data_IF_545858608993
#
_entry.id   IF_545858608993
#
_cell.length_a   1.000
_cell.length_b   1.000
_cell.length_c   1.000
_cell.angle_alpha   90.00
_cell.angle_beta   90.00
_cell.angle_gamma   90.00
#
_symmetry.space_group_name_H-M   'P 1'
#
loop_
_entity.id
_entity.type
_entity.pdbx_description
1 polymer ?
#
# COMPACT_ATOMS: atom_id res chain seq x y z
N UNK A 1 0.40 -31.89 -2.51
CA UNK A 1 -0.48 -31.92 -3.63
C UNK A 1 0.56 -32.64 -4.87
N UNK A 2 0.01 -33.61 -5.76
CA UNK A 2 0.79 -34.02 -6.64
C UNK A 2 0.73 -32.65 -7.96
N UNK A 3 1.49 -32.67 -8.80
CA UNK A 3 1.25 -31.60 -9.48
C UNK A 3 1.35 -31.91 -11.19
N UNK A 4 1.17 -31.50 -12.35
CA UNK A 4 1.27 -31.61 -13.69
C UNK A 4 2.53 -31.49 -14.44
N UNK A 5 3.73 -32.54 -14.88
CA UNK A 5 4.44 -32.98 -15.69
C UNK A 5 4.23 -31.85 -16.71
N UNK A 6 5.20 -31.17 -17.34
CA UNK A 6 5.74 -30.34 -18.56
C UNK A 6 6.07 -30.87 -19.89
N UNK A 7 5.11 -31.15 -20.89
CA UNK A 7 5.67 -31.78 -22.08
C UNK A 7 5.78 -30.59 -22.89
N UNK A 8 6.64 -30.71 -23.97
CA UNK A 8 7.23 -30.07 -25.44
C UNK A 8 6.54 -30.80 -26.63
N UNK A 9 5.51 -30.00 -27.15
CA UNK A 9 4.98 -30.05 -28.23
C UNK A 9 4.89 -29.48 -29.36
N UNK A 10 4.99 -29.96 -30.56
CA UNK A 10 5.23 -29.31 -31.47
C UNK A 10 4.01 -29.12 -33.03
N UNK A 11 3.88 -28.40 -33.73
CA UNK A 11 2.65 -28.57 -34.12
C UNK A 11 2.69 -29.78 -35.39
N UNK A 12 1.92 -30.27 -35.51
CA UNK A 12 1.59 -31.59 -36.48
C UNK A 12 1.38 -31.19 -37.74
N UNK A 13 2.06 -31.48 -38.68
CA UNK A 13 2.24 -31.65 -40.04
C UNK A 13 0.91 -31.79 -40.86
N UNK A 14 0.19 -32.62 -40.07
CA UNK A 14 -1.67 -33.04 -40.33
C UNK A 14 -2.17 -32.54 -39.73
N UNK A 15 -3.55 -32.23 -39.58
CA UNK A 15 -4.74 -31.72 -38.94
C UNK A 15 -5.78 -32.91 -38.59
N UNK A 16 -5.68 -33.81 -37.09
CA UNK A 16 -6.38 -34.52 -37.01
C UNK A 16 -7.63 -33.43 -35.73
N UNK A 17 -8.83 -34.19 -35.40
CA UNK A 17 -9.75 -33.46 -34.99
C UNK A 17 -9.90 -34.15 -33.50
N UNK A 18 -9.43 -32.72 -32.72
CA UNK A 18 -9.23 -33.10 -31.20
C UNK A 18 -10.37 -33.67 -30.50
N UNK A 19 -10.75 -35.17 -30.52
CA UNK A 19 -11.67 -35.56 -29.26
C UNK A 19 -11.19 -35.92 -27.71
N UNK A 20 -11.74 -36.19 -26.79
CA UNK A 20 -11.42 -36.24 -25.65
C UNK A 20 -10.63 -37.62 -25.00
N UNK A 21 -10.29 -38.16 -26.30
CA UNK A 21 -9.30 -39.50 -26.33
C UNK A 21 -7.60 -39.19 -26.80
N UNK A 22 -7.55 -38.28 -27.85
CA UNK A 22 -6.56 -37.13 -28.63
C UNK A 22 -5.54 -37.27 -28.02
N UNK A 23 -6.06 -37.08 -26.01
CA UNK A 23 -4.87 -36.56 -25.58
C UNK A 23 -4.13 -37.68 -23.88
N UNK A 24 -3.60 -38.49 -23.76
CA UNK A 24 -3.18 -39.21 -22.46
C UNK A 24 -2.89 -38.00 -21.56
N UNK A 25 -3.32 -37.91 -20.40
CA UNK A 25 -3.11 -36.99 -18.96
C UNK A 25 -1.83 -37.86 -18.78
N UNK A 26 -0.56 -36.85 -18.59
CA UNK A 26 0.82 -37.14 -18.39
C UNK A 26 1.08 -38.06 -16.75
N UNK A 27 1.60 -38.20 -16.65
CA UNK A 27 2.12 -39.06 -15.13
C UNK A 27 2.04 -37.90 -14.60
N UNK A 28 1.57 -37.72 -13.10
CA UNK A 28 1.51 -37.09 -12.21
C UNK A 28 3.25 -36.87 -11.81
N UNK A 29 3.86 -35.35 -11.82
CA UNK A 29 4.73 -35.30 -11.63
C UNK A 29 4.51 -34.75 -10.14
N UNK A 30 5.81 -34.09 -8.89
CA UNK A 30 5.65 -33.38 -7.85
C UNK A 30 5.71 -32.01 -7.82
N UNK A 31 6.17 -31.96 -9.18
CA UNK A 31 6.90 -30.29 -9.37
C UNK A 31 7.03 -30.09 -10.88
N UNK A 32 6.45 -28.79 -11.07
CA UNK A 32 6.32 -27.79 -12.32
C UNK A 32 7.60 -27.11 -11.90
N UNK A 33 8.21 -27.01 -12.96
CA UNK A 33 9.85 -26.18 -13.75
C UNK A 33 8.93 -25.70 -15.04
N UNK A 34 8.47 -24.87 -15.17
CA UNK A 34 7.70 -23.62 -16.44
C UNK A 34 8.51 -23.22 -16.75
N UNK A 35 9.78 -22.37 -15.86
CA UNK A 35 10.49 -21.98 -16.47
C UNK A 35 11.91 -22.60 -17.50
N UNK A 36 12.18 -23.84 -16.90
CA UNK A 36 13.05 -24.64 -17.61
C UNK A 36 12.81 -25.37 -18.60
N UNK A 37 11.52 -25.41 -18.73
CA UNK A 37 10.49 -26.08 -20.29
C UNK A 37 10.93 -24.92 -21.57
N UNK A 38 10.46 -23.97 -20.96
CA UNK A 38 10.52 -22.76 -21.79
C UNK A 38 11.94 -22.35 -22.46
N UNK A 39 12.89 -22.14 -21.19
CA UNK A 39 14.29 -22.01 -21.79
C UNK A 39 15.01 -23.33 -22.52
N UNK A 40 14.09 -24.25 -22.03
CA UNK A 40 14.92 -25.13 -23.46
C UNK A 40 13.94 -25.11 -24.99
N UNK A 41 12.53 -24.93 -25.00
CA UNK A 41 12.14 -24.94 -26.46
C UNK A 41 12.97 -23.60 -26.84
N UNK A 42 13.37 -22.47 -26.23
CA UNK A 42 14.39 -21.13 -27.01
C UNK A 42 15.63 -21.54 -27.13
N UNK A 43 16.21 -22.65 -26.94
CA UNK A 43 17.34 -23.70 -27.14
C UNK A 43 17.68 -24.29 -28.14
N UNK A 44 16.59 -25.42 -27.73
CA UNK A 44 15.97 -25.99 -29.05
C UNK A 44 15.34 -25.83 -30.13
N UNK A 45 15.38 -24.80 -30.47
CA UNK A 45 15.08 -23.92 -31.62
C UNK A 45 15.83 -24.06 -32.77
N UNK A 46 15.50 -24.54 -34.11
CA UNK A 46 16.23 -24.75 -35.30
C UNK A 46 16.90 -23.70 -35.98
N UNK A 47 17.99 -23.75 -36.22
CA UNK A 47 18.37 -21.89 -36.82
C UNK A 47 17.66 -22.21 -38.32
N UNK A 48 17.41 -23.22 -38.61
CA UNK A 48 16.79 -23.39 -40.03
C UNK A 48 15.49 -22.66 -39.95
N UNK A 49 14.80 -22.72 -39.03
CA UNK A 49 12.72 -22.44 -38.82
C UNK A 49 13.03 -22.14 -37.57
N UNK A 50 13.48 -20.46 -37.65
CA UNK A 50 13.09 -19.73 -36.73
C UNK A 50 11.77 -20.03 -35.16
N UNK A 51 12.30 -19.80 -34.54
CA UNK A 51 11.04 -19.74 -33.85
C UNK A 51 9.91 -18.60 -33.42
N UNK A 52 8.75 -18.71 -34.33
CA UNK A 52 8.06 -17.65 -34.31
C UNK A 52 7.16 -17.24 -33.10
N UNK A 53 6.36 -18.04 -32.27
CA UNK A 53 6.18 -17.64 -31.05
C UNK A 53 5.93 -18.95 -30.21
N UNK A 54 5.38 -18.77 -29.02
CA UNK A 54 5.28 -20.13 -28.19
C UNK A 54 3.31 -19.20 -27.19
N UNK A 55 3.05 -20.66 -27.24
CA UNK A 55 1.36 -20.73 -26.68
C UNK A 55 1.63 -21.67 -25.20
N UNK A 56 1.83 -20.95 -24.67
CA UNK A 56 1.66 -22.00 -23.12
C UNK A 56 0.64 -22.49 -22.20
N UNK A 57 -0.11 -23.70 -22.09
CA UNK A 57 -1.69 -23.74 -21.87
C UNK A 57 -0.69 -24.29 -19.87
N UNK A 58 -1.61 -23.36 -19.03
CA UNK A 58 -0.56 -23.77 -17.53
C UNK A 58 -1.67 -23.16 -16.62
N UNK A 59 -1.82 -23.59 -15.49
CA UNK A 59 -2.50 -23.40 -14.17
C UNK A 59 -2.21 -22.32 -13.70
N UNK A 60 -0.77 -21.94 -13.99
CA UNK A 60 -0.14 -20.51 -13.41
C UNK A 60 1.04 -21.00 -12.56
N UNK A 61 0.66 -22.53 -12.23
CA UNK A 61 1.79 -23.28 -10.84
C UNK A 61 3.41 -23.53 -11.37
N UNK A 62 4.45 -22.85 -11.11
CA UNK A 62 5.66 -22.79 -11.19
C UNK A 62 6.12 -23.45 -9.76
N UNK A 63 6.68 -24.46 -9.41
CA UNK A 63 7.57 -24.30 -7.82
C UNK A 63 8.82 -25.50 -8.15
N UNK A 64 9.17 -25.36 -9.04
CA UNK A 64 10.54 -25.09 -9.15
C UNK A 64 10.89 -25.06 -10.56
N UNK A 65 12.96 -25.06 -10.41
CA UNK A 65 13.11 -24.33 -11.84
C UNK A 65 13.14 -22.72 -11.81
N UNK A 66 13.65 -22.44 -12.83
CA UNK A 66 13.91 -20.82 -13.20
C UNK A 66 12.36 -19.98 -13.28
N UNK A 67 12.91 -19.06 -12.65
CA UNK A 67 11.89 -18.21 -12.74
C UNK A 67 11.25 -17.38 -14.27
N UNK A 68 10.34 -17.75 -14.22
CA UNK A 68 9.34 -17.76 -15.23
C UNK A 68 9.63 -16.22 -16.17
N UNK A 69 9.72 -15.68 -15.02
CA UNK A 69 10.37 -13.85 -15.62
C UNK A 69 11.23 -14.12 -15.95
N UNK A 70 12.39 -14.71 -15.36
CA UNK A 70 13.59 -13.91 -16.05
C UNK A 70 14.36 -15.01 -17.61
N UNK A 71 13.34 -16.08 -17.91
CA UNK A 71 13.35 -16.84 -19.25
C UNK A 71 12.14 -16.01 -20.02
N UNK A 72 11.07 -15.14 -19.55
CA UNK A 72 10.74 -14.07 -20.35
C UNK A 72 11.27 -13.22 -20.81
N UNK A 73 12.36 -12.72 -19.99
CA UNK A 73 13.32 -11.46 -20.41
C UNK A 73 14.02 -11.73 -21.85
N UNK A 74 14.19 -13.42 -22.14
CA UNK A 74 15.14 -13.81 -22.70
C UNK A 74 14.21 -14.19 -24.19
N UNK A 75 13.13 -14.58 -23.88
CA UNK A 75 12.26 -14.60 -25.16
C UNK A 75 11.76 -12.80 -26.11
N UNK A 76 11.42 -12.21 -24.80
CA UNK A 76 11.50 -10.68 -25.33
C UNK A 76 12.97 -10.25 -26.36
N UNK A 77 13.93 -10.55 -25.76
CA UNK A 77 15.64 -10.22 -26.38
C UNK A 77 15.32 -11.02 -27.74
N UNK A 78 14.74 -12.03 -27.82
CA UNK A 78 14.70 -12.38 -29.51
C UNK A 78 13.76 -12.30 -30.37
N UNK A 79 12.38 -11.43 -29.95
CA UNK A 79 11.29 -10.60 -30.31
C UNK A 79 10.20 -11.78 -30.47
N UNK A 80 10.48 -13.00 -29.71
CA UNK A 80 9.88 -14.07 -29.55
C UNK A 80 8.42 -13.74 -28.62
N UNK A 81 7.31 -13.60 -29.16
CA UNK A 81 5.90 -13.58 -28.35
C UNK A 81 5.60 -15.02 -27.56
N UNK A 82 5.43 -14.72 -26.48
CA UNK A 82 4.74 -15.76 -25.33
C UNK A 82 3.08 -15.74 -25.12
N UNK A 83 2.26 -16.30 -25.63
CA UNK A 83 1.32 -16.40 -25.04
C UNK A 83 0.34 -17.03 -24.17
N UNK A 84 -0.33 -17.19 -23.52
CA UNK A 84 -0.65 -17.54 -21.68
C UNK A 84 -1.73 -17.93 -21.95
N UNK A 85 -2.52 -19.27 -22.01
CA UNK A 85 -3.71 -19.87 -22.32
C UNK A 85 -4.16 -20.77 -20.39
N UNK A 86 -4.58 -20.05 -19.76
CA UNK A 86 -5.03 -20.62 -18.35
C UNK A 86 -5.80 -21.87 -18.69
N UNK A 87 -5.40 -22.88 -17.74
CA UNK A 87 -6.17 -23.93 -18.19
C UNK A 87 -6.20 -24.76 -16.67
N UNK A 88 -7.47 -25.53 -16.14
CA UNK A 88 -7.73 -25.83 -15.00
C UNK A 88 -8.86 -26.19 -14.55
N UNK A 89 -9.72 -26.40 -13.57
CA UNK A 89 -10.93 -26.55 -13.09
C UNK A 89 -10.91 -25.15 -12.28
N UNK A 90 -12.03 -24.13 -12.70
CA UNK A 90 -12.41 -23.17 -11.81
C UNK A 90 -13.19 -24.11 -10.69
N UNK A 91 -12.45 -24.19 -9.61
CA UNK A 91 -13.09 -24.94 -8.46
C UNK A 91 -13.05 -23.31 -7.51
N UNK A 92 -14.25 -22.91 -7.19
CA UNK A 92 -15.23 -22.34 -6.76
C UNK A 92 -14.52 -22.24 -5.14
N UNK A 93 -13.22 -21.35 -5.05
CA UNK A 93 -12.29 -21.56 -3.87
C UNK A 93 -13.12 -19.76 -3.51
N UNK A 94 -13.41 -19.83 -2.31
CA UNK A 94 -13.67 -18.54 -1.47
C UNK A 94 -12.72 -17.75 -2.12
N UNK A 95 -12.75 -16.33 -1.38
CA UNK A 95 -11.88 -15.10 -1.61
C UNK A 95 -12.52 -14.21 -0.41
N UNK A 96 -10.82 -13.90 0.03
CA UNK A 96 -11.00 -13.08 0.84
C UNK A 96 -10.58 -11.37 0.64
N UNK A 97 -11.36 -10.54 0.33
CA UNK A 97 -10.87 -9.44 -0.07
C UNK A 97 -11.06 -8.30 1.00
N UNK A 98 -10.07 -7.28 0.82
CA UNK A 98 -9.86 -6.22 1.32
C UNK A 98 -10.00 -4.86 0.67
N UNK A 99 -10.57 -3.18 1.14
CA UNK A 99 -10.26 -2.48 1.01
C UNK A 99 -10.59 -1.23 1.55
N UNK A 100 -9.98 0.00 1.21
CA UNK A 100 -10.24 1.22 1.82
C UNK A 100 -11.62 1.32 1.73
N UNK A 101 -12.53 2.06 2.62
CA UNK A 101 -14.08 2.51 2.47
C UNK A 101 -14.14 3.67 1.91
N UNK A 102 -13.36 4.88 2.23
CA UNK A 102 -13.05 6.11 2.05
C UNK A 102 -11.83 6.38 1.09
N UNK A 103 -12.16 6.89 -0.15
CA UNK A 103 -10.83 6.86 -0.92
C UNK A 103 -10.46 8.45 -1.17
N UNK A 104 -11.03 9.35 0.01
CA UNK A 104 -10.54 10.78 -0.38
C UNK A 104 -10.23 11.04 1.24
N UNK A 105 -9.92 10.80 2.15
CA UNK A 105 -9.95 10.95 3.42
C UNK A 105 -9.41 12.51 3.30
N UNK A 106 -9.60 13.40 4.42
CA UNK A 106 -9.46 14.80 5.00
C UNK A 106 -8.10 14.77 5.54
N UNK A 107 -7.19 15.15 5.36
CA UNK A 107 -5.60 14.67 6.61
C UNK A 107 -5.00 16.33 6.82
N UNK A 108 -5.05 16.51 7.86
CA UNK A 108 -3.82 17.76 7.82
C UNK A 108 -2.96 17.37 8.91
N UNK A 109 -1.50 17.46 8.72
CA UNK A 109 -0.53 17.75 9.26
C UNK A 109 -0.92 17.83 11.03
N UNK A 110 -0.42 17.02 11.96
CA UNK A 110 -0.56 17.67 13.44
C UNK A 110 -2.18 17.35 13.88
N UNK A 111 -2.66 17.08 13.13
CA UNK A 111 -4.45 16.37 13.59
C UNK A 111 -4.30 15.04 13.40
N UNK A 112 -5.73 14.60 13.93
CA UNK A 112 -5.98 13.08 13.56
C UNK A 112 -6.63 12.43 11.98
N UNK A 113 -6.43 11.41 11.93
CA UNK A 113 -6.72 10.78 10.68
C UNK A 113 -7.25 9.69 10.41
N UNK A 114 -8.91 9.19 10.63
CA UNK A 114 -9.68 8.41 10.67
C UNK A 114 -9.32 7.67 9.41
N UNK A 115 -8.82 6.05 9.32
CA UNK A 115 -9.02 5.26 8.14
C UNK A 115 -9.64 4.40 8.42
N UNK A 116 -10.63 3.64 7.74
CA UNK A 116 -11.79 2.94 7.20
C UNK A 116 -11.60 1.77 6.09
N UNK A 117 -11.40 0.77 6.67
CA UNK A 117 -11.45 -0.54 5.95
C UNK A 117 -12.77 -0.97 5.76
N UNK A 118 -12.71 -2.09 4.81
CA UNK A 118 -13.59 -3.41 4.25
C UNK A 118 -12.97 -4.67 4.60
N UNK A 119 -13.52 -5.33 4.86
CA UNK A 119 -12.88 -6.87 4.58
C UNK A 119 -14.30 -7.77 4.23
N UNK A 120 -14.24 -8.46 3.18
CA UNK A 120 -15.26 -9.83 2.92
C UNK A 120 -14.54 -11.33 2.88
N UNK A 121 -15.16 -12.14 3.34
CA UNK A 121 -15.06 -13.52 3.64
C UNK A 121 -16.15 -13.87 2.31
N UNK A 122 -15.23 -14.49 0.98
CA UNK A 122 -16.17 -14.86 0.46
C UNK A 122 -16.07 -16.75 0.00
N UNK A 123 -15.67 -17.40 1.22
CA UNK A 123 -15.44 -18.81 1.62
C UNK A 123 -16.55 -19.04 2.02
N UNK A 124 -17.18 -20.43 2.15
CA UNK A 124 -18.33 -21.12 2.52
C UNK A 124 -17.87 -21.67 3.69
N UNK A 125 -16.84 -21.55 4.63
CA UNK A 125 -16.33 -21.35 5.83
C UNK A 125 -15.88 -20.18 6.64
N UNK A 126 -16.06 -20.54 7.61
CA UNK A 126 -15.39 -19.08 8.77
C UNK A 126 -14.17 -19.38 8.61
N UNK A 127 -13.19 -18.19 8.68
CA UNK A 127 -12.00 -17.72 8.73
C UNK A 127 -11.46 -17.16 9.78
N UNK A 128 -10.70 -17.28 9.96
CA UNK A 128 -9.41 -16.88 11.05
C UNK A 128 -8.33 -15.91 10.09
N UNK A 129 -8.01 -15.00 10.31
CA UNK A 129 -7.47 -14.14 9.45
C UNK A 129 -6.41 -12.46 9.97
N UNK A 130 -5.13 -12.24 9.86
CA UNK A 130 -5.27 -10.78 10.06
C UNK A 130 -5.05 -9.58 9.12
N UNK A 131 -5.71 -8.39 9.48
CA UNK A 131 -5.22 -7.45 9.09
C UNK A 131 -4.19 -6.60 9.37
N UNK A 132 -3.45 -5.91 8.34
CA UNK A 132 -2.67 -5.10 8.92
C UNK A 132 -2.62 -3.77 8.02
N UNK A 133 -2.99 -3.21 8.77
CA UNK A 133 -2.07 -1.46 8.30
C UNK A 133 -0.82 -1.35 8.29
N UNK A 134 -0.61 -0.45 7.22
CA UNK A 134 0.90 0.07 7.31
C UNK A 134 1.35 1.32 6.35
N UNK A 135 2.28 2.30 6.77
CA UNK A 135 2.46 3.26 6.05
C UNK A 135 4.23 3.16 5.59
N UNK A 136 4.25 2.84 4.31
CA UNK A 136 4.92 2.28 3.35
C UNK A 136 6.13 0.69 3.94
N UNK A 137 6.83 0.75 4.59
CA UNK A 137 7.61 -0.91 4.93
C UNK A 137 7.28 -0.82 6.68
N UNK A 138 6.65 0.74 7.03
CA UNK A 138 6.25 0.44 8.81
C UNK A 138 4.92 -0.02 8.74
N UNK A 139 4.78 -1.14 9.91
CA UNK A 139 3.47 -1.50 10.36
C UNK A 139 2.98 -0.84 11.34
N UNK A 140 1.55 -0.34 11.08
CA UNK A 140 1.06 0.85 11.86
C UNK A 140 0.50 0.07 12.93
N UNK A 141 -0.62 -0.81 12.73
CA UNK A 141 -1.61 -1.52 13.33
C UNK A 141 -1.77 -2.61 12.65
N UNK A 142 -2.23 -3.75 14.07
CA UNK A 142 -2.25 -5.58 12.99
C UNK A 142 -3.88 -5.79 13.88
N UNK A 143 -4.56 -6.10 13.37
CA UNK A 143 -6.02 -6.27 13.92
C UNK A 143 -6.48 -7.75 13.79
N UNK A 144 -6.26 -9.65 14.57
CA UNK A 144 -6.78 -10.50 14.14
C UNK A 144 -8.62 -10.40 14.11
N UNK A 145 -8.88 -11.16 12.86
CA UNK A 145 -10.07 -11.64 12.58
C UNK A 145 -10.80 -12.71 12.37
N UNK A 146 -11.75 -13.28 13.27
CA UNK A 146 -12.81 -14.20 12.67
C UNK A 146 -14.21 -14.03 11.97
N UNK A 147 -13.89 -14.01 10.60
CA UNK A 147 -15.20 -14.01 9.92
C UNK A 147 -16.22 -14.70 9.13
N UNK A 148 -17.04 -15.11 9.72
CA UNK A 148 -18.35 -15.97 9.14
C UNK A 148 -18.22 -16.18 7.67
N UNK A 149 -18.81 -16.78 7.26
CA UNK A 149 -18.87 -17.75 5.73
C UNK A 149 -19.78 -16.42 5.43
N UNK A 150 -19.24 -15.60 4.02
CA UNK A 150 -19.97 -14.38 3.54
C UNK A 150 -20.29 -13.32 4.07
N UNK A 151 -19.42 -12.75 5.39
CA UNK A 151 -19.15 -12.15 6.34
C UNK A 151 -18.72 -10.79 5.30
N UNK A 152 -19.39 -9.63 5.33
CA UNK A 152 -18.87 -7.96 5.27
C UNK A 152 -18.82 -7.22 6.77
N UNK A 153 -17.30 -7.28 6.66
CA UNK A 153 -16.95 -6.42 7.96
C UNK A 153 -16.39 -4.95 7.86
N UNK A 154 -16.56 -4.29 9.08
CA UNK A 154 -16.00 -2.41 8.39
C UNK A 154 -15.03 -2.88 9.56
N UNK A 155 -13.69 -2.54 9.22
CA UNK A 155 -12.80 -1.85 10.09
C UNK A 155 -12.04 -0.90 10.24
N UNK A 156 -12.41 -0.03 11.45
CA UNK A 156 -12.28 1.46 12.08
C UNK A 156 -10.59 0.43 12.61
N UNK A 157 -9.81 1.51 11.91
CA UNK A 157 -8.66 1.60 12.62
C UNK A 157 -8.24 2.96 13.60
N UNK A 158 -7.01 2.67 14.43
CA UNK A 158 -6.94 3.72 15.74
C UNK A 158 -6.59 5.25 14.86
N UNK A 159 -7.27 5.90 15.81
CA UNK A 159 -6.73 7.34 15.03
C UNK A 159 -5.36 7.10 14.82
N UNK A 160 -4.69 8.19 13.46
CA UNK A 160 -3.43 8.62 13.34
C UNK A 160 -3.02 9.88 12.95
N UNK A 161 -1.69 10.05 13.74
CA UNK A 161 -1.16 11.36 13.62
C UNK A 161 -0.28 11.63 12.93
N UNK A 162 -0.71 11.95 11.44
CA UNK A 162 0.60 12.47 10.79
C UNK A 162 1.51 13.76 11.14
N UNK A 163 2.84 13.64 11.35
CA UNK A 163 3.60 14.26 11.54
C UNK A 163 3.87 15.48 10.38
N UNK A 164 3.64 14.71 9.38
CA UNK A 164 4.58 15.80 7.98
C UNK A 164 3.62 15.78 6.62
N UNK A 165 3.28 17.05 6.39
CA UNK A 165 2.67 17.62 5.14
C UNK A 165 3.12 16.68 3.64
N UNK A 166 2.58 16.24 2.93
CA UNK A 166 2.77 15.63 1.49
C UNK A 166 1.75 14.50 1.69
N UNK A 167 2.22 13.76 0.37
CA UNK A 167 1.50 12.78 0.05
C UNK A 167 2.02 11.47 0.76
N UNK A 168 1.62 10.67 1.42
CA UNK A 168 1.46 9.72 2.54
C UNK A 168 0.76 8.44 1.66
N UNK A 169 1.48 7.24 1.44
CA UNK A 169 0.60 5.94 1.06
C UNK A 169 0.56 5.19 2.12
N UNK A 170 -0.69 5.09 2.32
CA UNK A 170 -1.54 3.90 3.24
C UNK A 170 -1.65 2.47 2.55
N UNK A 171 -1.27 1.66 3.06
CA UNK A 171 -1.47 0.13 2.68
C UNK A 171 -2.06 -0.36 3.84
N UNK A 172 -3.48 -1.27 3.41
CA UNK A 172 -4.17 -2.41 3.88
C UNK A 172 -3.91 -3.88 3.44
N UNK A 173 -3.36 -4.62 4.37
CA UNK A 173 -3.12 -6.55 3.60
C UNK A 173 -3.90 -7.19 5.03
N UNK A 174 -4.60 -8.01 3.83
CA UNK A 174 -5.50 -9.10 4.87
C UNK A 174 -4.53 -10.24 4.43
N UNK A 175 -4.45 -11.62 5.54
CA UNK A 175 -3.78 -12.80 5.24
C UNK A 175 -4.61 -13.55 4.85
N UNK A 176 -4.65 -14.05 3.83
CA UNK A 176 -5.65 -15.20 3.07
C UNK A 176 -5.17 -16.72 4.02
N UNK A 177 -6.10 -17.57 4.42
CA UNK A 177 -5.76 -19.07 4.17
C UNK A 177 -5.30 -19.46 2.72
N UNK A 178 -4.55 -20.31 3.27
CA UNK A 178 -4.56 -21.29 1.92
C UNK A 178 -5.37 -21.34 1.13
N UNK A 179 -5.39 -21.34 -0.34
CA UNK A 179 -6.15 -21.66 -1.42
C UNK A 179 -7.32 -20.39 -1.88
N UNK A 180 -6.56 -19.26 -1.17
CA UNK A 180 -7.13 -18.06 -1.87
C UNK A 180 -7.61 -17.80 -3.59
N UNK A 181 -8.60 -17.56 -4.38
CA UNK A 181 -8.94 -17.36 -4.95
C UNK A 181 -8.01 -16.48 -6.22
N UNK A 182 -7.98 -14.90 -5.40
CA UNK A 182 -7.75 -14.27 -6.22
C UNK A 182 -6.40 -12.99 -5.13
N UNK A 183 -4.91 -13.26 -5.14
CA UNK A 183 -4.13 -13.10 -4.33
C UNK A 183 -4.03 -11.31 -4.51
N UNK A 184 -4.12 -11.00 -5.76
CA UNK A 184 -4.42 -9.81 -6.21
C UNK A 184 -5.21 -8.60 -5.41
N UNK A 185 -6.37 -8.93 -5.02
CA UNK A 185 -7.61 -8.11 -3.96
C UNK A 185 -7.51 -8.72 -2.43
N UNK A 186 -6.17 -9.11 -1.55
CA UNK A 186 -5.59 -9.13 -0.34
C UNK A 186 -4.90 -8.18 0.02
N UNK A 187 -4.46 -7.47 -0.74
CA UNK A 187 -3.71 -5.91 -0.71
C UNK A 187 -4.60 -4.66 -1.16
N UNK A 188 -4.98 -3.07 -0.47
CA UNK A 188 -5.25 -2.25 -0.94
C UNK A 188 -4.79 -1.11 -0.39
N UNK A 189 -3.70 -0.09 -1.41
CA UNK A 189 -3.38 0.93 -1.19
C UNK A 189 -4.16 2.09 -1.38
N UNK A 190 -3.90 3.49 -0.21
CA UNK A 190 -4.79 4.41 -0.67
C UNK A 190 -3.14 5.35 -0.54
N UNK A 191 -3.33 6.42 -1.42
CA UNK A 191 -2.27 7.81 -1.44
C UNK A 191 -3.75 8.83 -0.47
N UNK A 192 -3.11 8.85 0.63
CA UNK A 192 -3.94 10.34 1.21
C UNK A 192 -2.63 11.81 1.31
N UNK A 193 -3.03 12.57 0.69
CA UNK A 193 -2.73 14.22 0.69
C UNK A 193 -2.88 14.61 1.81
N UNK A 194 -1.71 14.29 2.31
CA UNK A 194 -1.84 15.09 4.16
C UNK A 194 -1.67 17.23 3.73
N UNK A 195 -2.41 17.78 4.21
CA UNK A 195 -2.00 19.19 3.87
C UNK A 195 -1.42 19.50 5.21
N UNK A 196 -0.78 20.79 4.81
CA UNK A 196 0.10 21.28 5.70
C UNK A 196 -0.87 21.75 7.30
N UNK A 197 -0.73 21.79 8.08
CA UNK A 197 -1.48 22.91 9.32
C UNK A 197 -1.55 23.94 9.24
N UNK A 198 -2.95 25.04 9.01
CA UNK A 198 -3.19 25.85 8.67
C UNK A 198 -2.34 27.18 9.69
N UNK A 199 -1.94 26.41 10.60
CA UNK A 199 -1.16 27.62 11.61
C UNK A 199 0.03 28.36 11.42
N UNK A 200 0.51 29.74 11.73
CA UNK A 200 2.05 30.49 11.74
C UNK A 200 1.73 30.55 13.14
N UNK A 201 2.72 30.17 13.57
CA UNK A 201 3.64 30.31 15.18
C UNK A 201 4.05 32.08 15.21
N UNK A 202 3.77 33.13 15.76
CA UNK A 202 4.07 34.11 15.95
C UNK A 202 4.25 34.90 17.38
N UNK A 203 5.51 35.54 17.44
CA UNK A 203 5.93 35.84 18.79
C UNK A 203 6.03 37.81 18.10
N UNK A 204 4.86 38.44 19.82
CA UNK A 204 4.99 39.19 19.75
C UNK A 204 6.07 40.44 20.83
N UNK A 205 7.22 40.82 20.50
CA UNK A 205 8.27 40.91 21.80
C UNK A 205 8.15 42.58 21.36
N UNK A 206 8.12 43.07 23.02
CA UNK A 206 7.79 44.81 23.51
C UNK A 206 8.64 44.66 24.73
N UNK A 207 9.89 46.33 25.14
CA UNK A 207 10.13 46.20 26.49
C UNK A 207 8.94 47.77 26.55
N UNK A 208 8.14 48.20 26.48
CA UNK A 208 7.03 48.88 26.51
C UNK A 208 5.06 48.26 26.48
N UNK A 209 4.63 48.75 27.26
CA UNK A 209 3.22 48.74 27.10
C UNK A 209 2.85 49.12 25.35
N UNK A 210 2.98 48.99 24.46
CA UNK A 210 2.57 49.87 23.10
C UNK A 210 1.07 49.80 23.47
N UNK A 211 0.37 51.20 22.76
CA UNK A 211 -1.01 51.46 22.73
C UNK A 211 -1.52 50.33 21.53
N UNK A 212 -0.66 49.75 20.93
CA UNK A 212 -0.75 48.66 19.66
C UNK A 212 -1.51 47.68 19.86
N UNK A 213 -0.64 46.85 21.33
CA UNK A 213 -0.88 45.53 21.69
C UNK A 213 -1.94 45.15 21.62
N UNK A 214 -3.20 45.67 22.07
CA UNK A 214 -4.37 45.15 22.09
C UNK A 214 -5.11 44.87 20.86
N UNK A 215 -4.81 45.86 19.89
CA UNK A 215 -5.68 45.63 18.21
C UNK A 215 -4.01 44.39 17.50
N UNK A 216 -3.09 44.14 17.81
CA UNK A 216 -2.44 42.79 17.22
C UNK A 216 -2.95 41.97 17.88
N UNK A 217 -2.99 41.62 19.66
CA UNK A 217 -3.73 40.85 20.32
C UNK A 217 -5.02 40.29 19.75
N UNK A 218 -5.62 41.03 19.75
CA UNK A 218 -6.97 40.86 19.07
C UNK A 218 -6.99 40.49 17.69
N UNK A 219 -6.66 40.55 16.09
CA UNK A 219 -6.32 40.33 15.29
C UNK A 219 -6.02 38.94 15.31
N UNK A 220 -4.29 38.46 16.16
CA UNK A 220 -3.81 37.58 15.60
C UNK A 220 -4.38 36.21 16.55
N UNK A 221 -4.89 37.17 17.66
CA UNK A 221 -5.36 35.99 18.60
C UNK A 221 -6.55 34.87 18.64
N UNK A 222 -7.49 36.00 17.56
CA UNK A 222 -8.60 35.84 17.24
C UNK A 222 -8.92 34.81 15.65
N UNK A 223 -7.81 34.60 15.07
CA UNK A 223 -7.32 33.82 13.87
C UNK A 223 -7.30 32.47 14.10
N UNK A 224 -7.95 31.65 13.65
CA UNK A 224 -7.17 30.32 13.74
C UNK A 224 -6.29 29.78 12.71
N UNK A 225 -5.39 30.78 12.01
CA UNK A 225 -4.41 30.40 11.55
C UNK A 225 -3.38 30.63 11.90
N UNK A 226 -3.19 31.88 12.91
CA UNK A 226 -2.18 32.38 13.80
C UNK A 226 -2.05 31.27 15.67
N UNK A 227 -1.29 30.82 15.79
CA UNK A 227 -0.73 30.58 17.22
C UNK A 227 0.07 32.10 17.96
N UNK A 228 -0.82 32.79 18.10
CA UNK A 228 -0.09 34.49 18.65
C UNK A 228 0.75 33.95 20.14
N UNK A 229 1.64 34.42 20.32
CA UNK A 229 2.33 34.28 21.56
C UNK A 229 2.82 35.65 21.66
N UNK A 230 2.93 36.46 23.33
CA UNK A 230 3.25 37.60 23.40
C UNK A 230 4.08 37.66 24.54
N UNK A 231 5.38 38.84 24.86
CA UNK A 231 6.29 38.61 25.69
C UNK A 231 6.29 40.30 25.85
N UNK A 232 6.00 40.89 27.15
CA UNK A 232 5.89 42.50 26.94
C UNK A 232 6.36 42.61 28.03
N UNK A 233 7.99 43.66 28.34
CA UNK A 233 8.28 43.55 29.67
C UNK A 233 7.62 45.45 29.80
N UNK A 234 6.91 45.19 31.37
CA UNK A 234 6.54 46.31 31.86
C UNK A 234 7.44 47.09 33.08
N UNK A 235 8.45 46.15 33.46
CA UNK A 235 9.58 46.82 34.52
C UNK A 235 10.90 45.64 34.26
N UNK A 236 11.90 46.03 34.87
CA UNK A 236 13.07 45.32 35.49
C UNK A 236 12.70 44.02 35.11
N UNK A 237 11.42 43.22 36.40
CA UNK A 237 11.11 42.25 36.46
C UNK A 237 9.98 42.03 36.59
N UNK A 238 9.10 42.47 35.52
CA UNK A 238 7.58 42.19 35.51
C UNK A 238 7.50 42.17 33.83
N UNK A 239 7.07 41.23 33.51
CA UNK A 239 6.44 40.22 32.46
C UNK A 239 4.94 40.31 32.07
N UNK A 240 4.45 41.19 30.68
CA UNK A 240 2.82 40.47 30.88
C UNK A 240 3.24 39.37 29.80
N UNK A 241 3.05 37.94 29.97
CA UNK A 241 3.10 36.92 28.75
C UNK A 241 1.76 36.27 28.34
N UNK A 242 1.49 36.31 27.39
CA UNK A 242 0.55 35.37 26.83
C UNK A 242 0.72 34.23 25.38
N UNK A 243 -0.65 33.50 25.30
CA UNK A 243 0.02 31.98 25.09
C UNK A 243 0.56 31.03 25.51
N UNK A 244 0.40 29.85 24.88
CA UNK A 244 0.68 28.75 25.63
C UNK A 244 2.80 28.36 26.03
N UNK A 245 2.90 27.96 26.80
CA UNK A 245 4.11 28.00 27.24
C UNK A 245 5.46 29.23 26.90
N UNK A 246 4.68 30.31 27.05
CA UNK A 246 5.62 31.16 27.86
C UNK A 246 5.79 31.51 28.95
N UNK A 247 7.18 31.40 29.32
CA UNK A 247 7.40 32.17 30.44
C UNK A 247 7.57 33.38 30.80
N UNK A 248 7.12 34.30 31.70
CA UNK A 248 7.51 35.80 32.41
C UNK A 248 8.75 36.13 32.15
N UNK A 249 9.63 35.51 31.38
CA UNK A 249 10.60 36.11 31.22
C UNK A 249 11.70 36.48 30.46
N UNK A 250 12.91 36.98 29.77
CA UNK A 250 13.58 36.91 28.24
C UNK A 250 13.75 35.88 28.44
N UNK A 251 13.70 35.04 27.40
CA UNK A 251 14.38 33.53 27.22
C UNK A 251 15.90 33.55 27.04
N UNK A 252 16.78 32.76 27.64
CA UNK A 252 18.16 32.60 27.15
C UNK A 252 18.61 31.80 26.54
N UNK A 253 17.66 30.99 26.02
CA UNK A 253 17.98 29.68 25.14
C UNK A 253 18.00 30.40 23.48
N UNK A 254 18.59 30.01 23.02
CA UNK A 254 18.29 30.93 21.71
C UNK A 254 17.13 29.41 20.70
N UNK A 255 17.31 28.30 21.13
CA UNK A 255 16.38 27.63 20.42
C UNK A 255 15.20 27.90 20.48
N UNK A 256 14.69 29.19 21.60
CA UNK A 256 12.98 29.60 21.57
C UNK A 256 12.89 30.21 20.82
N UNK A 257 13.69 31.29 20.39
CA UNK A 257 13.62 32.29 18.90
C UNK A 257 13.35 31.62 17.18
N UNK A 258 13.55 30.10 17.62
CA UNK A 258 13.48 29.49 16.15
C UNK A 258 12.42 29.02 15.80
N UNK A 259 11.56 28.58 16.85
CA UNK A 259 10.77 28.12 16.68
C UNK A 259 9.35 29.01 16.00
N UNK A 260 9.25 30.41 16.12
CA UNK A 260 8.59 31.31 15.63
C UNK A 260 8.83 31.61 14.01
N UNK A 261 7.69 31.34 13.29
CA UNK A 261 7.70 31.63 11.78
C UNK A 261 7.93 33.79 11.47
N UNK A 262 7.28 34.05 12.91
CA UNK A 262 7.51 35.42 12.67
C UNK A 262 7.84 35.97 13.80
N UNK A 263 8.67 37.22 13.86
CA UNK A 263 8.80 38.11 15.70
C UNK A 263 8.21 39.49 15.21
N UNK A 264 7.38 39.90 16.20
CA UNK A 264 6.91 41.37 15.74
C UNK A 264 7.68 42.35 16.74
#
# INVERSE_FOLDING_TARGET
EKYGKVDNLGFAQDTDRFGPQSWTKPEIGEKTALGDALDTVLKDSDPNSPLGSVVVFTDGRNNMGQSVLDVARNFRARGVPVNVVGVGQIKNRGDLTVRFTDRKPKAVAKEELLLVGEVENQFAQPIESTVQLSLGKKILEEIPLKLRAGEKRKLSFSPLKPNVAGPQRYRIKVTPPSGDADPSNDVDSLLVLVKPPDRFLTLYLSNQVLPLYPFVKRVLADEERFEFRSLIRLSEKVFHAFGEDIKPSYPQDPAFWMDYDAIL
#
